data_IF_926996130046
#
_entry.id   IF_926996130046
#
_cell.length_a   1.000
_cell.length_b   1.000
_cell.length_c   1.000
_cell.angle_alpha   90.00
_cell.angle_beta   90.00
_cell.angle_gamma   90.00
#
_symmetry.space_group_name_H-M   'P 1'
#
loop_
_entity.id
_entity.type
_entity.pdbx_description
1 polymer ?
#
# COMPACT_ATOMS: atom_id res chain seq x y z
N UNK A 1 -10.29 35.79 -21.93
CA UNK A 1 -10.39 35.77 -19.94
C UNK A 1 -12.05 35.60 -19.95
N UNK A 2 -12.10 34.49 -19.57
CA UNK A 2 -13.77 34.06 -19.04
C UNK A 2 -13.98 34.46 -17.32
N UNK A 3 -14.58 35.17 -17.58
CA UNK A 3 -15.24 35.97 -16.13
C UNK A 3 -15.15 34.69 -15.34
N UNK A 4 -15.17 34.44 -14.48
CA UNK A 4 -15.41 33.18 -13.54
C UNK A 4 -16.60 33.89 -12.83
N UNK A 5 -18.00 33.59 -12.96
CA UNK A 5 -18.94 34.16 -12.64
C UNK A 5 -18.53 33.46 -11.06
N UNK A 6 -18.57 34.68 -10.25
CA UNK A 6 -18.65 34.26 -8.61
C UNK A 6 -19.81 34.05 -8.27
N UNK A 7 -19.66 32.49 -7.88
CA UNK A 7 -21.20 31.66 -7.42
C UNK A 7 -22.15 32.67 -6.14
N UNK A 8 -23.36 32.77 -6.54
CA UNK A 8 -24.22 33.51 -5.66
C UNK A 8 -24.82 32.83 -4.15
N UNK A 9 -24.60 31.29 -5.05
CA UNK A 9 -25.16 30.27 -4.04
C UNK A 9 -24.83 29.90 -3.61
N UNK A 10 -24.95 28.64 -2.38
CA UNK A 10 -23.51 27.98 -1.90
C UNK A 10 -24.41 26.42 -2.59
N UNK A 11 -25.39 25.89 -3.12
CA UNK A 11 -25.42 24.78 -4.20
C UNK A 11 -24.76 25.61 -5.53
N UNK A 12 -24.72 26.98 -6.17
CA UNK A 12 -23.88 26.89 -7.37
C UNK A 12 -22.18 26.82 -6.70
N UNK A 13 -21.97 27.07 -5.56
CA UNK A 13 -20.60 26.85 -5.17
C UNK A 13 -20.24 25.34 -5.49
N UNK A 14 -20.73 24.57 -4.84
CA UNK A 14 -20.87 23.50 -4.79
C UNK A 14 -20.77 22.15 -5.98
N UNK A 15 -21.66 23.07 -7.09
CA UNK A 15 -21.77 22.35 -8.24
C UNK A 15 -20.63 22.81 -9.08
N UNK A 16 -20.27 24.22 -8.55
CA UNK A 16 -19.02 24.67 -9.32
C UNK A 16 -17.67 23.91 -9.39
N UNK A 17 -17.65 23.88 -7.66
CA UNK A 17 -16.38 22.62 -7.26
C UNK A 17 -15.91 21.32 -7.91
N UNK A 18 -17.44 20.66 -8.12
CA UNK A 18 -17.80 19.62 -8.75
C UNK A 18 -17.33 19.41 -9.79
N UNK A 19 -17.14 20.27 -10.22
CA UNK A 19 -17.29 20.48 -12.48
C UNK A 19 -15.21 20.74 -12.28
N UNK A 20 -14.46 21.89 -11.55
CA UNK A 20 -13.23 22.01 -11.20
C UNK A 20 -12.96 21.03 -11.18
N UNK A 21 -13.21 19.64 -10.29
CA UNK A 21 -12.55 18.35 -9.66
C UNK A 21 -12.45 17.75 -10.95
N UNK A 22 -13.76 17.70 -11.88
CA UNK A 22 -13.49 17.38 -12.86
C UNK A 22 -12.28 17.76 -14.14
N UNK A 23 -11.85 19.09 -14.23
CA UNK A 23 -11.20 19.36 -14.86
C UNK A 23 -9.70 19.14 -14.22
N UNK A 24 -8.98 18.31 -14.81
CA UNK A 24 -7.51 18.21 -14.47
C UNK A 24 -6.47 19.08 -14.98
N UNK A 25 -6.70 20.42 -15.37
CA UNK A 25 -6.04 21.14 -15.43
C UNK A 25 -5.57 21.89 -14.15
N UNK A 26 -6.92 22.02 -13.15
CA UNK A 26 -6.64 22.78 -11.95
C UNK A 26 -5.96 21.61 -11.03
N UNK A 27 -5.38 22.21 -9.79
CA UNK A 27 -4.74 21.17 -8.73
C UNK A 27 -5.92 21.35 -7.98
N UNK A 28 -6.31 20.22 -7.22
CA UNK A 28 -7.15 20.36 -6.01
C UNK A 28 -7.07 21.05 -4.93
N UNK A 29 -5.52 21.78 -4.83
CA UNK A 29 -5.27 22.42 -3.78
C UNK A 29 -5.45 24.34 -4.23
N UNK A 30 -5.62 24.24 -5.52
CA UNK A 30 -6.25 25.23 -5.55
C UNK A 30 -7.48 25.71 -5.93
N UNK A 31 -8.20 24.59 -6.17
CA UNK A 31 -9.53 24.66 -5.99
C UNK A 31 -10.32 24.96 -4.64
N UNK A 32 -9.57 24.35 -3.62
CA UNK A 32 -9.80 24.32 -2.29
C UNK A 32 -9.50 25.90 -1.75
N UNK A 33 -8.37 26.30 -1.87
CA UNK A 33 -7.80 27.41 -1.53
C UNK A 33 -8.73 28.17 -1.65
N UNK A 34 -9.32 28.28 -3.12
CA UNK A 34 -9.52 29.69 -3.87
C UNK A 34 -11.55 30.06 -3.42
N UNK A 35 -11.82 28.55 -3.32
CA UNK A 35 -12.96 28.54 -3.18
C UNK A 35 -14.33 27.71 -1.73
N UNK A 36 -13.58 27.75 -0.95
CA UNK A 36 -13.66 26.27 0.15
C UNK A 36 -13.09 26.96 1.30
N UNK A 37 -12.20 27.70 1.41
CA UNK A 37 -11.28 27.94 2.66
C UNK A 37 -11.98 29.81 2.76
N UNK A 38 -12.18 30.33 2.00
CA UNK A 38 -12.32 32.14 2.09
C UNK A 38 -14.23 31.59 2.22
N UNK A 39 -14.90 30.60 1.41
CA UNK A 39 -16.32 30.36 1.91
C UNK A 39 -16.41 30.82 3.51
N UNK A 40 -15.54 29.36 3.97
CA UNK A 40 -15.24 29.02 5.80
C UNK A 40 -14.80 30.02 6.11
N UNK A 41 -13.68 31.10 5.96
CA UNK A 41 -13.62 32.16 6.44
C UNK A 41 -14.78 33.45 6.59
N UNK A 42 -15.57 33.37 5.63
CA UNK A 42 -16.67 34.44 6.15
C UNK A 42 -17.88 33.81 6.93
N UNK A 43 -17.73 32.72 7.15
CA UNK A 43 -18.48 31.68 8.17
C UNK A 43 -19.37 30.91 8.02
N UNK A 44 -19.06 30.67 6.87
CA UNK A 44 -19.17 28.89 5.99
C UNK A 44 -18.60 27.85 6.87
N UNK A 45 -19.68 26.65 7.13
CA UNK A 45 -18.72 24.97 7.81
C UNK A 45 -18.23 24.75 6.86
N UNK A 46 -16.90 23.66 7.12
CA UNK A 46 -16.23 23.18 6.42
C UNK A 46 -16.88 21.15 6.54
N UNK A 47 -18.05 21.34 7.36
CA UNK A 47 -19.02 20.03 7.27
C UNK A 47 -19.79 19.99 6.39
N UNK A 48 -19.86 20.89 5.49
CA UNK A 48 -21.04 21.34 4.19
C UNK A 48 -20.22 20.59 2.93
N UNK A 49 -19.14 20.86 2.87
CA UNK A 49 -18.47 20.28 1.69
C UNK A 49 -18.06 18.87 1.86
N UNK A 50 -18.40 18.33 2.69
CA UNK A 50 -17.99 16.85 3.02
C UNK A 50 -19.02 15.69 2.26
N UNK A 51 -17.65 14.81 2.04
CA UNK A 51 -19.04 13.85 1.12
C UNK A 51 -18.80 12.64 1.71
N UNK A 52 -19.98 11.95 2.61
CA UNK A 52 -20.16 10.31 3.24
C UNK A 52 -19.27 9.65 2.39
N UNK A 53 -18.33 9.12 3.31
CA UNK A 53 -17.10 8.19 2.89
C UNK A 53 -17.44 6.97 2.23
N UNK A 54 -18.51 6.44 2.23
CA UNK A 54 -19.62 5.49 1.88
C UNK A 54 -19.59 5.47 0.17
N UNK A 55 -20.09 6.67 -0.23
CA UNK A 55 -20.19 7.55 -1.18
C UNK A 55 -19.00 7.94 -2.02
N UNK A 56 -18.05 8.74 -1.60
CA UNK A 56 -16.54 8.17 -1.73
C UNK A 56 -16.04 6.70 -2.61
N UNK A 57 -16.14 6.08 -1.82
CA UNK A 57 -15.46 4.53 -1.91
C UNK A 57 -16.38 3.87 -3.25
N UNK A 58 -17.82 4.46 -3.42
CA UNK A 58 -18.52 3.93 -4.62
C UNK A 58 -18.03 4.58 -5.97
N UNK A 59 -17.33 5.62 -6.25
CA UNK A 59 -16.89 6.35 -7.33
C UNK A 59 -16.34 5.69 -7.96
N UNK A 60 -16.28 5.09 -8.87
CA UNK A 60 -15.83 4.82 -10.54
C UNK A 60 -13.88 4.94 -10.13
N UNK A 61 -13.15 4.04 -10.38
CA UNK A 61 -12.01 4.35 -10.49
C UNK A 61 -11.01 4.87 -11.15
N UNK A 62 -11.07 6.30 -11.30
CA UNK A 62 -10.19 6.97 -11.90
C UNK A 62 -9.79 8.22 -11.20
N UNK A 63 -9.01 9.29 -12.05
CA UNK A 63 -8.38 10.09 -11.81
C UNK A 63 -9.38 11.52 -10.78
N UNK A 64 -10.57 11.43 -10.75
CA UNK A 64 -11.82 11.92 -10.46
C UNK A 64 -11.68 11.45 -9.19
N UNK A 65 -12.42 9.92 -8.73
CA UNK A 65 -11.96 9.75 -7.06
C UNK A 65 -11.05 9.93 -6.28
N UNK A 66 -9.48 9.91 -6.86
CA UNK A 66 -8.26 10.16 -6.76
C UNK A 66 -8.72 11.97 -5.74
N UNK A 67 -8.92 12.88 -6.93
CA UNK A 67 -9.17 13.93 -6.37
C UNK A 67 -10.21 14.54 -5.67
N UNK A 68 -11.20 13.73 -5.61
CA UNK A 68 -12.40 13.89 -4.66
C UNK A 68 -12.11 13.30 -3.29
N UNK A 69 -10.88 12.02 -3.18
CA UNK A 69 -10.33 11.96 -2.09
C UNK A 69 -9.75 12.47 -1.35
N UNK A 70 -8.60 13.72 -2.07
CA UNK A 70 -8.06 14.56 -1.50
C UNK A 70 -8.41 15.45 -1.26
N UNK A 71 -9.56 15.58 -2.14
CA UNK A 71 -10.61 16.98 -1.61
C UNK A 71 -11.08 16.86 -0.09
N UNK A 72 -11.45 15.60 0.26
CA UNK A 72 -11.93 14.96 1.12
C UNK A 72 -11.48 15.22 2.81
N UNK A 73 -9.82 15.06 2.33
CA UNK A 73 -8.85 15.14 2.81
C UNK A 73 -8.47 16.41 3.58
N UNK A 74 -8.65 17.08 2.87
CA UNK A 74 -8.48 18.81 2.79
C UNK A 74 -9.24 19.11 4.28
N UNK A 75 -10.79 19.27 3.17
CA UNK A 75 -12.18 19.22 4.55
C UNK A 75 -11.69 18.45 5.56
N UNK A 76 -11.27 17.71 5.96
CA UNK A 76 -11.30 17.06 7.20
C UNK A 76 -10.07 17.25 8.01
N UNK A 77 -8.88 17.56 7.43
CA UNK A 77 -7.66 18.32 8.10
C UNK A 77 -8.23 19.81 8.12
N UNK A 78 -8.68 20.51 7.94
CA UNK A 78 -9.51 21.64 8.07
C UNK A 78 -10.28 21.80 9.01
N UNK A 79 -11.22 21.18 9.46
CA UNK A 79 -12.05 20.36 10.27
C UNK A 79 -11.02 20.25 11.97
N UNK A 80 -10.19 19.48 11.91
CA UNK A 80 -9.46 19.04 12.75
C UNK A 80 -8.99 20.55 13.06
N UNK A 81 -8.05 21.18 12.30
CA UNK A 81 -7.47 22.16 12.60
C UNK A 81 -8.57 23.53 13.45
N UNK A 82 -9.34 23.87 13.01
CA UNK A 82 -10.96 24.50 13.84
C UNK A 82 -11.56 23.67 15.14
N UNK A 83 -10.92 22.32 15.24
CA UNK A 83 -11.18 21.74 16.03
C UNK A 83 -9.93 21.89 17.06
N UNK A 84 -8.69 22.66 16.94
CA UNK A 84 -7.64 22.86 17.32
C UNK A 84 -6.65 21.46 17.78
N UNK A 85 -6.72 20.64 17.38
CA UNK A 85 -6.57 18.92 17.90
C UNK A 85 -4.96 19.38 17.37
N UNK A 86 -3.99 18.46 18.04
CA UNK A 86 -2.55 18.81 18.14
C UNK A 86 -2.05 18.10 17.07
N UNK A 87 -0.96 18.88 16.65
CA UNK A 87 -0.10 18.20 16.14
C UNK A 87 1.51 17.20 16.80
N UNK A 88 1.84 16.08 16.57
CA UNK A 88 0.64 14.78 15.64
C UNK A 88 -0.35 15.10 15.84
N UNK A 89 -1.79 14.63 15.25
CA UNK A 89 -2.81 14.21 15.00
C UNK A 89 -3.41 13.09 15.92
N UNK A 90 -4.07 13.21 17.16
CA UNK A 90 -4.60 11.86 17.77
C UNK A 90 -5.02 10.79 17.10
N UNK A 91 -4.64 9.73 17.45
CA UNK A 91 -4.50 8.62 16.92
C UNK A 91 -5.28 8.06 16.24
N UNK A 92 -6.68 8.23 16.65
CA UNK A 92 -7.87 7.91 15.73
C UNK A 92 -7.86 9.19 14.56
N UNK A 93 -7.62 10.17 14.51
CA UNK A 93 -7.41 11.15 13.62
C UNK A 93 -6.43 11.02 12.73
N UNK A 94 -5.29 10.60 12.63
CA UNK A 94 -4.69 10.46 11.99
C UNK A 94 -4.40 8.48 11.56
N UNK A 95 -5.06 7.69 12.33
CA UNK A 95 -5.31 6.47 11.69
C UNK A 95 -6.88 6.99 10.31
N UNK A 96 -7.66 7.23 10.61
CA UNK A 96 -9.09 8.00 9.67
C UNK A 96 -8.05 8.49 8.39
N UNK A 97 -6.94 9.42 8.16
CA UNK A 97 -6.84 9.97 6.90
C UNK A 97 -5.69 9.38 6.79
N UNK A 98 -5.01 8.58 7.14
CA UNK A 98 -3.91 7.18 6.71
C UNK A 98 -4.67 6.17 6.21
N UNK A 99 -5.36 5.90 6.78
CA UNK A 99 -6.78 5.05 6.37
C UNK A 99 -7.24 5.21 4.62
N UNK A 100 -8.20 5.97 4.92
CA UNK A 100 -8.63 7.50 3.39
C UNK A 100 -7.19 7.10 2.33
N UNK A 101 -5.84 8.13 2.39
CA UNK A 101 -4.95 7.45 2.14
C UNK A 101 -4.33 6.30 1.48
N UNK A 102 -4.21 5.11 2.22
CA UNK A 102 -4.01 3.68 2.25
C UNK A 102 -5.17 3.09 0.94
N UNK A 103 -6.51 3.89 1.50
CA UNK A 103 -7.64 3.41 0.29
C UNK A 103 -7.05 3.69 -1.22
N UNK A 104 -6.55 4.94 -1.09
CA UNK A 104 -6.33 5.41 -2.52
C UNK A 104 -5.26 5.32 -3.07
N UNK A 105 -4.35 5.05 -2.65
CA UNK A 105 -2.78 4.68 -2.70
C UNK A 105 -3.11 3.81 -4.08
N UNK A 106 -2.92 2.45 -4.40
CA UNK A 106 -3.20 1.96 -4.97
C UNK A 106 -3.36 2.28 -6.82
N UNK A 107 -4.63 3.10 -6.51
CA UNK A 107 -5.57 3.71 -8.11
C UNK A 107 -4.10 5.01 -8.42
N UNK A 108 -3.86 5.48 -7.23
CA UNK A 108 -2.76 6.77 -7.50
C UNK A 108 -2.00 5.86 -8.48
N UNK A 109 -1.34 4.92 -7.75
CA UNK A 109 -0.07 4.72 -8.54
C UNK A 109 -0.47 3.78 -10.02
N UNK A 110 -1.50 3.08 -9.80
CA UNK A 110 -2.44 2.54 -10.92
C UNK A 110 -2.08 3.89 -12.42
N UNK A 111 -2.49 4.81 -11.84
CA UNK A 111 -2.95 5.78 -12.91
C UNK A 111 -1.42 6.66 -13.81
N UNK A 112 -0.31 6.72 -12.45
CA UNK A 112 0.90 7.13 -12.93
C UNK A 112 1.68 7.14 -11.31
N UNK A 113 2.99 6.63 -11.76
CA UNK A 113 3.74 6.42 -10.69
C UNK A 113 3.83 8.12 -9.94
N UNK A 114 4.03 9.03 -10.32
CA UNK A 114 4.37 10.21 -9.84
C UNK A 114 2.77 10.58 -9.27
N UNK A 115 1.58 9.80 -9.24
CA UNK A 115 0.49 10.38 -8.86
C UNK A 115 0.76 10.36 -7.09
N UNK A 116 1.02 9.15 -6.49
CA UNK A 116 0.96 9.30 -5.30
C UNK A 116 1.72 10.13 -4.42
N UNK A 117 3.31 10.36 -4.81
CA UNK A 117 3.59 11.66 -4.47
C UNK A 117 3.29 13.05 -4.76
N UNK A 118 2.50 13.05 -5.72
CA UNK A 118 1.80 14.31 -6.23
C UNK A 118 0.64 14.17 -5.27
N UNK A 119 0.08 13.48 -5.10
CA UNK A 119 -0.77 13.37 -3.98
C UNK A 119 -0.35 14.32 -2.73
N UNK A 120 0.14 13.54 -1.73
CA UNK A 120 0.69 13.85 -1.04
C UNK A 120 1.72 15.22 -0.95
N UNK A 121 2.02 15.59 -1.85
CA UNK A 121 2.40 17.10 -1.62
C UNK A 121 1.77 18.29 -2.02
N UNK A 122 0.52 17.64 -2.96
CA UNK A 122 -0.81 18.37 -2.52
C UNK A 122 -1.46 18.63 -1.08
N UNK A 123 -1.17 17.48 -0.34
CA UNK A 123 -1.85 17.94 1.29
C UNK A 123 -0.51 18.54 2.05
N UNK A 124 0.30 18.78 1.92
CA UNK A 124 1.55 19.07 2.39
C UNK A 124 1.38 20.85 2.15
N UNK A 125 1.24 20.77 0.52
CA UNK A 125 1.31 22.24 0.46
C UNK A 125 -0.17 23.14 0.74
N UNK A 126 -1.10 22.54 1.31
CA UNK A 126 -2.48 23.25 2.04
C UNK A 126 -2.50 23.02 3.62
N UNK A 127 -1.97 22.01 4.08
CA UNK A 127 -1.80 21.66 5.80
C UNK A 127 -0.77 21.81 6.58
N UNK A 128 0.68 21.73 5.62
CA UNK A 128 1.86 21.69 6.67
C UNK A 128 1.92 22.47 7.25
N UNK A 129 1.21 23.66 7.19
CA UNK A 129 1.53 24.88 8.53
C UNK A 129 0.53 24.37 9.72
N UNK A 130 -0.14 23.51 9.25
CA UNK A 130 -0.70 23.10 10.69
C UNK A 130 -0.28 21.76 11.26
N UNK A 131 -0.05 20.93 10.39
CA UNK A 131 0.16 19.66 10.60
C UNK A 131 1.34 19.08 10.42
N UNK A 132 2.72 19.83 10.66
CA UNK A 132 3.84 19.12 9.85
C UNK A 132 4.17 17.58 10.03
N UNK A 133 4.71 17.56 11.56
CA UNK A 133 4.70 16.12 12.18
C UNK A 133 3.77 15.15 11.90
N UNK A 134 2.31 15.48 11.22
CA UNK A 134 1.38 14.14 11.06
C UNK A 134 1.97 14.10 9.54
N UNK A 135 2.36 14.81 8.88
CA UNK A 135 2.12 14.72 7.28
C UNK A 135 3.59 14.18 7.32
N UNK A 136 4.69 14.22 7.86
CA UNK A 136 5.95 13.94 7.70
C UNK A 136 5.50 12.37 7.87
N UNK A 137 5.00 12.22 9.38
CA UNK A 137 4.64 10.64 9.77
C UNK A 137 3.65 10.19 8.43
N UNK A 138 3.13 10.25 8.07
CA UNK A 138 2.14 10.04 6.38
C UNK A 138 3.34 9.26 5.89
N UNK A 139 4.49 11.04 5.27
CA UNK A 139 5.51 10.16 4.49
C UNK A 139 6.26 9.25 4.67
N UNK A 140 6.43 8.97 6.06
CA UNK A 140 7.34 8.01 6.47
C UNK A 140 6.91 6.40 6.40
N UNK A 141 5.35 5.81 6.68
CA UNK A 141 4.71 5.24 6.80
C UNK A 141 4.08 4.80 5.43
N UNK A 142 4.15 5.71 4.27
CA UNK A 142 4.09 5.10 3.09
C UNK A 142 4.89 5.13 1.91
N UNK A 143 6.60 4.95 2.47
CA UNK A 143 7.49 5.05 2.31
C UNK A 143 8.07 6.10 1.37
N UNK A 144 7.39 6.91 1.33
CA UNK A 144 7.57 7.88 0.49
C UNK A 144 8.94 9.08 0.99
N UNK A 145 8.83 8.76 2.31
CA UNK A 145 10.17 9.68 3.08
C UNK A 145 11.75 9.25 2.58
N UNK A 146 12.40 9.79 2.05
CA UNK A 146 13.37 9.80 1.41
C UNK A 146 15.05 9.53 2.60
N UNK A 147 14.19 8.87 3.59
CA UNK A 147 15.37 8.45 4.93
C UNK A 147 16.70 7.66 4.27
N UNK A 148 17.69 8.45 3.85
CA UNK A 148 19.02 7.70 3.94
C UNK A 148 19.12 6.47 4.71
N UNK A 149 19.27 5.26 4.22
CA UNK A 149 19.11 4.22 4.94
C UNK A 149 20.65 4.20 5.98
N UNK A 150 19.96 4.25 7.12
CA UNK A 150 21.26 4.44 8.48
C UNK A 150 21.86 2.87 8.54
N UNK A 151 22.74 2.69 7.74
CA UNK A 151 23.69 1.40 7.97
C UNK A 151 24.44 1.62 9.50
N UNK A 152 23.44 0.99 10.64
CA UNK A 152 24.49 0.55 11.85
C UNK A 152 26.05 0.18 11.46
N UNK A 153 26.82 0.93 11.82
CA UNK A 153 28.38 0.36 11.89
C UNK A 153 27.85 -0.88 12.46
N UNK A 154 28.55 -1.99 12.07
CA UNK A 154 28.89 -3.25 13.03
C UNK A 154 29.57 -2.88 14.35
N UNK A 155 29.95 -1.39 14.54
CA UNK A 155 30.77 -1.52 15.78
C UNK A 155 29.72 -1.16 17.42
N UNK A 156 28.55 -0.69 16.91
CA UNK A 156 27.21 -0.37 18.10
C UNK A 156 26.69 -1.45 18.24
N UNK A 157 26.78 -2.45 17.95
CA UNK A 157 26.07 -3.95 18.30
C UNK A 157 26.76 -4.57 19.97
N UNK A 158 25.93 -3.88 20.76
CA UNK A 158 26.22 -4.88 22.20
C UNK A 158 26.23 -6.09 21.60
N UNK A 159 27.58 -6.60 21.86
CA UNK A 159 27.70 -8.20 21.26
C UNK A 159 26.65 -9.16 22.29
N UNK A 160 25.74 -8.68 23.36
CA UNK A 160 24.76 -9.58 23.97
C UNK A 160 23.81 -9.88 22.78
N UNK A 161 23.37 -8.70 21.99
CA UNK A 161 22.18 -9.15 20.34
C UNK A 161 22.65 -9.84 19.28
N UNK A 162 24.10 -10.34 19.47
CA UNK A 162 24.33 -11.64 18.26
C UNK A 162 23.61 -12.18 18.05
N UNK A 163 22.17 -12.56 17.54
CA UNK A 163 21.27 -13.74 17.75
C UNK A 163 21.88 -14.92 16.80
N UNK A 164 22.99 -15.55 17.28
CA UNK A 164 23.49 -16.58 16.90
C UNK A 164 22.73 -18.02 16.11
N UNK A 165 22.71 -17.89 14.57
CA UNK A 165 21.91 -18.44 13.78
C UNK A 165 21.88 -19.39 14.71
N UNK A 166 21.14 -20.39 15.11
CA UNK A 166 20.79 -21.64 15.78
C UNK A 166 21.30 -23.00 14.54
N UNK A 167 22.42 -23.15 14.31
CA UNK A 167 22.87 -24.54 13.82
C UNK A 167 22.06 -25.80 14.29
N UNK A 168 20.76 -26.35 13.96
CA UNK A 168 20.46 -27.33 14.35
C UNK A 168 21.63 -28.19 14.54
N UNK A 169 22.36 -28.58 15.73
CA UNK A 169 22.80 -29.90 15.93
C UNK A 169 22.27 -31.26 15.59
N UNK A 170 23.32 -32.03 14.92
CA UNK A 170 22.40 -33.17 14.35
C UNK A 170 22.08 -33.90 15.45
N UNK A 171 20.77 -34.56 15.46
CA UNK A 171 19.79 -35.33 15.96
C UNK A 171 20.94 -36.45 17.00
N UNK A 172 21.49 -36.67 18.12
CA UNK A 172 21.54 -37.70 18.85
C UNK A 172 20.52 -38.15 19.86
N UNK A 173 19.98 -38.88 19.47
CA UNK A 173 19.20 -39.59 20.66
C UNK A 173 17.59 -38.85 21.41
N UNK A 174 16.48 -38.77 20.84
CA UNK A 174 15.52 -38.61 21.85
C UNK A 174 14.76 -39.58 22.52
N UNK A 175 14.34 -39.66 23.58
CA UNK A 175 13.24 -40.86 24.32
C UNK A 175 12.14 -40.63 23.92
N UNK A 176 11.60 -41.61 23.97
CA UNK A 176 10.69 -42.17 23.35
C UNK A 176 9.53 -41.29 24.16
N UNK A 177 8.59 -40.39 23.60
CA UNK A 177 7.58 -39.80 24.23
C UNK A 177 6.25 -40.65 23.36
N UNK A 178 5.60 -41.00 24.59
CA UNK A 178 4.64 -41.90 24.32
C UNK A 178 3.53 -40.98 23.23
N UNK A 179 2.72 -41.16 22.24
CA UNK A 179 2.02 -40.22 21.44
C UNK A 179 0.34 -40.11 22.39
N UNK A 180 -0.24 -39.46 22.64
CA UNK A 180 -1.76 -39.37 23.26
C UNK A 180 -2.52 -39.45 21.75
N UNK A 181 -3.97 -40.92 21.81
CA UNK A 181 -4.50 -40.63 20.51
C UNK A 181 -5.74 -39.57 20.42
N UNK A 182 -5.49 -38.86 19.21
CA UNK A 182 -6.72 -37.75 19.35
C UNK A 182 -7.76 -38.34 18.81
N UNK A 183 -9.19 -38.03 19.08
CA UNK A 183 -10.19 -38.77 18.76
C UNK A 183 -10.61 -37.68 17.41
N UNK A 184 -10.83 -38.22 16.38
CA UNK A 184 -11.62 -36.90 15.20
C UNK A 184 -12.83 -37.00 15.47
N UNK A 185 -13.41 -35.70 15.25
CA UNK A 185 -14.94 -35.70 15.16
C UNK A 185 -14.91 -36.06 13.34
N UNK A 186 -15.97 -36.62 12.90
CA UNK A 186 -16.96 -36.98 11.59
C UNK A 186 -17.59 -35.66 11.49
N UNK A 187 -17.76 -35.49 9.97
CA UNK A 187 -19.19 -34.46 9.50
C UNK A 187 -17.93 -33.31 8.94
N UNK A 188 -17.74 -32.85 7.82
CA UNK A 188 -18.48 -33.18 6.30
C UNK A 188 -18.18 -32.19 5.55
N UNK A 189 -17.50 -32.84 4.89
CA UNK A 189 -17.27 -31.64 3.13
C UNK A 189 -17.97 -32.54 2.05
N UNK A 190 -18.80 -32.13 1.07
CA UNK A 190 -19.44 -32.33 -0.14
C UNK A 190 -18.36 -32.42 -0.75
N UNK A 191 -18.07 -33.56 -1.48
CA UNK A 191 -17.28 -33.92 -3.33
C UNK A 191 -18.27 -33.63 -4.29
N UNK A 192 -18.40 -32.51 -4.47
CA UNK A 192 -18.96 -32.22 -5.96
C UNK A 192 -18.76 -33.00 -7.05
N UNK A 193 -19.75 -34.01 -7.78
CA UNK A 193 -19.57 -34.63 -8.48
C UNK A 193 -18.74 -34.37 -9.89
N UNK A 194 -17.45 -34.65 -10.13
CA UNK A 194 -17.19 -34.34 -11.63
C UNK A 194 -17.83 -35.95 -12.67
N UNK A 195 -18.36 -35.06 -13.52
CA UNK A 195 -18.66 -35.97 -14.56
C UNK A 195 -17.40 -36.48 -15.24
N UNK A 196 -17.91 -38.05 -15.32
CA UNK A 196 -17.46 -38.76 -16.37
C UNK A 196 -16.89 -38.32 -17.69
N UNK A 197 -15.81 -37.97 -18.19
CA UNK A 197 -16.44 -38.37 -19.66
C UNK A 197 -14.58 -39.30 -20.19
N UNK A 198 -15.25 -40.02 -20.78
CA UNK A 198 -14.73 -41.33 -21.65
C UNK A 198 -13.84 -40.58 -22.70
N UNK A 199 -12.61 -40.37 -22.60
CA UNK A 199 -11.61 -40.30 -24.01
C UNK A 199 -10.50 -41.00 -23.26
N UNK A 200 -10.39 -42.42 -24.18
CA UNK A 200 -8.75 -42.84 -24.39
C UNK A 200 -7.71 -42.09 -24.93
N UNK A 201 -6.73 -41.78 -24.38
CA UNK A 201 -5.50 -42.09 -25.12
C UNK A 201 -3.98 -41.54 -24.20
N UNK A 202 -3.27 -42.88 -24.41
CA UNK A 202 -1.95 -42.78 -23.29
C UNK A 202 -1.33 -41.82 -23.76
N UNK A 203 -0.71 -41.27 -22.90
CA UNK A 203 0.76 -40.05 -23.57
C UNK A 203 1.60 -40.50 -22.33
N UNK A 204 2.55 -41.25 -22.30
CA UNK A 204 3.54 -40.89 -20.79
C UNK A 204 4.60 -39.96 -21.35
N UNK A 205 4.43 -39.22 -20.98
CA UNK A 205 5.28 -38.04 -20.70
C UNK A 205 6.53 -38.35 -20.08
N UNK A 206 7.79 -38.72 -20.58
CA UNK A 206 8.98 -39.09 -19.80
C UNK A 206 9.87 -38.18 -19.50
N UNK A 207 10.04 -37.28 -18.19
CA UNK A 207 10.14 -36.00 -17.76
C UNK A 207 11.54 -36.64 -17.85
N UNK A 208 12.46 -36.05 -17.91
CA UNK A 208 14.15 -36.24 -18.33
C UNK A 208 14.81 -35.05 -16.98
N UNK A 209 15.42 -35.46 -16.00
CA UNK A 209 16.15 -34.91 -15.29
C UNK A 209 17.42 -34.06 -16.04
N UNK A 210 17.30 -32.67 -15.54
CA UNK A 210 18.60 -32.34 -16.05
C UNK A 210 20.16 -32.40 -15.26
N UNK A 211 20.69 -32.71 -16.46
CA UNK A 211 22.20 -33.08 -15.53
C UNK A 211 23.21 -31.79 -16.07
N UNK A 212 23.31 -31.44 -14.35
CA UNK A 212 24.76 -30.91 -14.29
C UNK A 212 25.26 -30.51 -13.17
N UNK A 213 26.67 -31.62 -12.45
CA UNK A 213 27.31 -31.30 -11.50
C UNK A 213 28.65 -32.44 -11.92
N UNK A 214 29.50 -31.93 -11.39
CA UNK A 214 30.99 -32.20 -11.76
C UNK A 214 31.45 -33.77 -11.87
N UNK A 215 31.19 -34.66 -12.36
CA UNK A 215 31.85 -36.02 -11.91
C UNK A 215 33.66 -36.26 -12.37
N UNK A 216 34.08 -35.56 -11.13
CA UNK A 216 35.53 -36.05 -10.93
C UNK A 216 35.44 -37.40 -10.51
N UNK A 217 36.18 -38.55 -11.79
CA UNK A 217 36.89 -39.35 -11.17
C UNK A 217 37.63 -40.04 -12.31
N UNK A 218 39.09 -39.65 -11.97
CA UNK A 218 40.19 -40.58 -13.11
C UNK A 218 40.07 -42.14 -12.22
N UNK A 219 39.98 -43.25 -12.78
CA UNK A 219 41.22 -44.09 -13.01
C UNK A 219 41.15 -44.74 -14.24
N UNK A 220 42.79 -45.72 -14.68
CA UNK A 220 44.02 -45.56 -14.39
C UNK A 220 44.97 -45.92 -15.81
N UNK A 221 46.22 -45.70 -16.12
CA UNK A 221 46.78 -45.71 -17.06
C UNK A 221 46.60 -47.73 -17.53
N UNK A 222 47.22 -47.99 -18.70
CA UNK A 222 48.30 -48.72 -18.82
C UNK A 222 48.13 -48.85 -20.87
N UNK A 223 49.57 -48.78 -20.69
CA UNK A 223 50.50 -48.86 -21.86
C UNK A 223 49.63 -50.29 -23.27
N UNK A 224 50.55 -49.73 -24.50
CA UNK A 224 50.96 -50.13 -25.55
C UNK A 224 50.96 -49.74 -26.88
N UNK A 225 52.25 -48.98 -27.04
CA UNK A 225 53.33 -49.25 -27.95
C UNK A 225 52.97 -49.62 -29.19
N UNK A 226 53.40 -49.17 -30.51
CA UNK A 226 53.86 -49.44 -31.73
C UNK A 226 54.42 -48.10 -32.71
N UNK A 227 54.99 -47.55 -32.93
CA UNK A 227 56.39 -48.27 -33.43
C UNK A 227 55.72 -48.49 -35.47
N UNK A 228 55.97 -47.40 -36.53
CA UNK A 228 57.06 -47.14 -36.79
C UNK A 228 56.30 -45.31 -37.23
#
# INVERSE_FOLDING_TARGET
MNEESIPKTFEELKNQIDIYLEDLKRTVSTIYTTYVRPFCEVGGNFEDFLIPFEDLIKLPPNSVKLRKFLFHIFTKLDIYHQKQLSDPLPEKEFNYILTTIRMVSPLAMAINESSLPNFIYEIENVHFRYFPQTIEKYKELLGLALKEPKFQSVDNINQSEIIARKHYHDAAQTPKKVKPKINVPTIGYSILPHQKSNLNHTVHVRMRRPKHGPNSKVPPSSSSSLKH
#
